data_IF_887283942649
#
_entry.id   IF_887283942649
#
_cell.length_a   1.000
_cell.length_b   1.000
_cell.length_c   1.000
_cell.angle_alpha   90.00
_cell.angle_beta   90.00
_cell.angle_gamma   90.00
#
_symmetry.space_group_name_H-M   'P 1'
#
loop_
_entity.id
_entity.type
_entity.pdbx_description
1 polymer ?
#
# COMPACT_ATOMS: atom_id res chain seq x y z
N UNK A 1 -6.08 11.67 11.32
CA UNK A 1 -7.07 10.91 10.99
C UNK A 1 -6.61 9.20 11.84
N UNK A 2 -7.91 8.76 11.82
CA UNK A 2 -8.04 7.84 13.18
C UNK A 2 -7.24 6.34 12.51
N UNK A 3 -5.53 6.18 12.59
CA UNK A 3 -4.73 5.38 12.06
C UNK A 3 -4.65 3.72 12.96
N UNK A 4 -5.60 3.77 14.57
CA UNK A 4 -5.60 2.66 15.04
C UNK A 4 -6.35 1.47 13.66
N UNK A 5 -7.44 1.36 13.50
CA UNK A 5 -7.91 0.69 12.17
C UNK A 5 -6.91 -0.06 11.60
N UNK A 6 -5.99 0.68 10.69
CA UNK A 6 -5.27 0.40 9.95
C UNK A 6 -3.96 -0.43 10.50
N UNK A 7 -3.64 0.21 11.59
CA UNK A 7 -2.55 -0.77 12.19
C UNK A 7 -3.41 -1.77 12.80
N UNK A 8 -4.22 -2.28 13.20
CA UNK A 8 -5.21 -3.39 13.84
C UNK A 8 -5.21 -4.59 12.02
N UNK A 9 -5.44 -4.39 11.21
CA UNK A 9 -5.84 -4.51 10.07
C UNK A 9 -4.25 -5.28 8.89
N UNK A 10 -3.11 -4.01 10.04
CA UNK A 10 -1.87 -4.54 9.46
C UNK A 10 -0.92 -5.80 10.30
N UNK A 11 -1.63 -5.63 11.44
CA UNK A 11 -1.62 -7.09 12.45
C UNK A 11 -2.21 -8.54 12.14
N UNK A 12 -3.67 -7.74 12.10
CA UNK A 12 -4.31 -8.95 11.67
C UNK A 12 -3.67 -10.17 9.83
N UNK A 13 -3.30 -8.87 9.18
CA UNK A 13 -2.49 -9.66 8.30
C UNK A 13 -1.48 -10.44 8.13
N UNK A 14 -0.09 -9.56 9.16
CA UNK A 14 0.58 -10.16 9.75
C UNK A 14 0.87 -11.54 10.38
N UNK A 15 -0.44 -11.71 11.19
CA UNK A 15 -1.00 -13.06 11.82
C UNK A 15 -1.10 -14.21 10.88
N UNK A 16 -1.95 -13.47 10.15
CA UNK A 16 -2.40 -14.58 8.64
C UNK A 16 -1.46 -14.77 7.74
N UNK A 17 -0.20 -14.26 7.77
CA UNK A 17 0.83 -14.25 7.01
C UNK A 17 1.68 -15.66 7.75
N UNK A 18 1.38 -15.34 9.05
CA UNK A 18 2.25 -16.64 10.11
C UNK A 18 3.62 -16.10 10.22
N UNK A 19 4.83 -16.30 9.31
CA UNK A 19 6.06 -16.12 8.29
C UNK A 19 6.33 -15.40 7.40
N UNK A 20 7.00 -14.30 7.69
CA UNK A 20 7.98 -13.66 6.31
C UNK A 20 7.36 -12.22 6.12
N UNK A 21 7.55 -11.88 4.49
CA UNK A 21 8.06 -10.98 4.22
C UNK A 21 6.56 -10.57 2.97
N UNK A 22 5.94 -9.54 3.46
CA UNK A 22 5.33 -8.81 2.23
C UNK A 22 5.33 -8.05 1.95
N UNK A 23 5.13 -7.59 0.84
CA UNK A 23 5.50 -6.03 -0.52
C UNK A 23 3.86 -5.64 -0.92
N UNK A 24 3.41 -4.56 -0.82
CA UNK A 24 2.15 -3.91 -0.93
C UNK A 24 2.07 -2.94 -1.29
N UNK A 25 3.25 -2.55 -2.86
CA UNK A 25 2.68 -1.27 -3.46
C UNK A 25 1.25 -0.31 -3.77
N UNK A 26 1.82 0.66 -3.59
CA UNK A 26 0.49 1.81 -4.35
C UNK A 26 0.48 1.67 -5.87
N UNK A 27 -1.18 2.36 -5.89
CA UNK A 27 -0.87 2.70 -7.27
C UNK A 27 -0.23 3.77 -7.94
N UNK A 28 0.84 3.94 -9.46
CA UNK A 28 1.43 4.54 -10.07
C UNK A 28 1.08 6.19 -10.05
N UNK A 29 1.40 7.23 -10.45
CA UNK A 29 0.71 8.14 -11.06
C UNK A 29 0.13 7.62 -12.20
N UNK A 30 -1.27 8.40 -12.94
CA UNK A 30 -1.53 7.94 -14.52
C UNK A 30 -1.49 9.21 -15.15
N UNK A 31 -0.91 8.93 -16.43
CA UNK A 31 -0.66 10.47 -16.96
C UNK A 31 -2.48 10.53 -17.96
N UNK A 32 -3.10 11.85 -18.16
CA UNK A 32 -4.52 11.78 -19.26
C UNK A 32 -3.75 12.45 -20.33
N UNK A 33 -2.66 13.56 -20.17
CA UNK A 33 -2.28 13.94 -21.42
C UNK A 33 -0.98 14.71 -21.34
N UNK A 34 0.05 14.06 -22.06
CA UNK A 34 1.59 14.91 -22.06
C UNK A 34 1.68 15.06 -20.22
N UNK A 35 2.27 16.15 -19.87
CA UNK A 35 2.46 16.66 -18.62
C UNK A 35 1.33 16.48 -17.91
N UNK A 36 0.22 16.65 -18.14
CA UNK A 36 -1.25 16.67 -17.79
C UNK A 36 -1.61 15.23 -16.39
N UNK A 37 -1.39 14.79 -15.18
CA UNK A 37 -1.84 13.49 -15.02
C UNK A 37 -3.63 13.51 -14.70
N UNK A 38 -4.19 12.54 -14.39
CA UNK A 38 -5.24 12.15 -13.70
C UNK A 38 -5.19 12.31 -12.31
N UNK A 39 -6.68 13.00 -11.59
CA UNK A 39 -6.59 13.08 -9.91
C UNK A 39 -5.85 11.67 -9.29
N UNK A 40 -4.82 11.73 -9.00
CA UNK A 40 -4.13 10.64 -7.99
C UNK A 40 -5.25 9.70 -7.42
N UNK A 41 -5.34 8.31 -7.68
CA UNK A 41 -6.17 7.07 -6.71
C UNK A 41 -5.42 5.95 -6.80
N UNK A 42 -4.60 5.69 -5.40
CA UNK A 42 -4.54 4.85 -4.55
C UNK A 42 -4.17 3.19 -4.89
N UNK A 43 -3.95 2.37 -4.36
CA UNK A 43 -4.25 1.13 -4.47
C UNK A 43 -5.49 0.88 -3.69
N UNK A 44 -6.06 0.26 -3.73
CA UNK A 44 -7.56 -0.54 -2.72
C UNK A 44 -6.60 -1.59 -1.20
N UNK A 45 -5.43 -2.39 -1.78
CA UNK A 45 -5.53 -3.19 -0.94
C UNK A 45 -4.26 -2.35 -0.20
N UNK A 46 -3.16 -1.56 -0.51
CA UNK A 46 -2.37 -0.67 -0.14
C UNK A 46 -2.88 0.22 0.92
N UNK A 47 -4.15 1.02 0.34
CA UNK A 47 -4.74 2.20 1.16
C UNK A 47 -5.33 1.70 2.64
N UNK A 48 -5.70 0.02 2.21
CA UNK A 48 -6.92 -0.44 3.61
C UNK A 48 -5.79 -1.14 4.23
N UNK A 49 -4.74 -0.90 4.37
CA UNK A 49 -3.36 -1.49 5.55
C UNK A 49 -2.84 -0.20 5.84
N UNK A 50 -2.51 0.72 4.93
CA UNK A 50 -1.93 1.60 5.29
C UNK A 50 -2.66 2.97 5.57
N UNK A 51 -3.65 3.43 4.79
CA UNK A 51 -4.01 4.67 4.91
C UNK A 51 -3.02 5.87 4.64
N UNK A 52 -2.22 5.45 3.79
CA UNK A 52 -1.76 6.70 3.23
C UNK A 52 -1.91 7.01 1.59
N UNK A 53 -2.14 8.36 1.48
CA UNK A 53 -2.86 8.95 0.27
C UNK A 53 -1.87 9.33 -0.72
N UNK A 54 -0.19 9.13 -0.59
CA UNK A 54 0.53 9.31 -1.75
C UNK A 54 1.00 8.21 -2.67
N UNK A 55 1.29 8.63 -4.19
CA UNK A 55 2.12 7.96 -4.96
C UNK A 55 3.72 7.01 -4.40
N UNK A 56 4.06 6.72 -5.22
CA UNK A 56 5.39 6.31 -5.30
C UNK A 56 5.93 5.69 -3.77
N UNK A 57 4.63 4.68 -3.24
CA UNK A 57 4.96 4.02 -1.97
C UNK A 57 4.84 2.65 -2.09
N UNK A 58 5.33 2.21 -0.55
CA UNK A 58 4.93 0.55 -0.74
C UNK A 58 5.42 0.21 0.95
N UNK A 59 4.43 -0.42 1.08
CA UNK A 59 4.06 -1.36 2.55
C UNK A 59 4.78 -2.42 2.52
N UNK A 60 5.90 -2.52 3.63
CA UNK A 60 6.48 -3.53 3.81
C UNK A 60 6.34 -4.27 5.17
N UNK A 61 5.18 -5.46 5.21
CA UNK A 61 4.80 -6.62 6.62
C UNK A 61 6.23 -7.00 6.52
N UNK A 62 6.43 -7.74 8.28
CA UNK A 62 7.56 -8.41 8.40
C UNK A 62 6.38 -9.60 9.49
N UNK A 63 6.60 -10.73 9.46
CA UNK A 63 6.03 -11.84 9.85
C UNK A 63 7.21 -12.99 10.87
N UNK A 64 6.42 -13.32 11.60
CA UNK A 64 7.45 -14.06 12.68
C UNK A 64 7.60 -13.45 14.12
N UNK A 65 8.98 -13.85 14.60
CA UNK A 65 9.18 -13.83 15.95
C UNK A 65 9.30 -11.64 16.47
N UNK A 66 9.52 -11.12 15.18
CA UNK A 66 9.44 -9.38 15.42
C UNK A 66 8.55 -9.39 14.11
N UNK A 67 7.55 -9.17 14.48
CA UNK A 67 6.39 -8.81 13.33
C UNK A 67 6.68 -6.82 13.34
N UNK A 68 6.41 -6.67 12.28
CA UNK A 68 7.12 -5.19 11.47
C UNK A 68 5.84 -4.73 10.56
N UNK A 69 5.98 -3.49 10.75
CA UNK A 69 5.01 -2.64 9.68
C UNK A 69 6.10 -1.49 9.37
N UNK A 70 6.30 -1.74 8.08
CA UNK A 70 7.43 -0.53 7.35
C UNK A 70 6.39 0.74 6.35
N UNK A 71 6.84 1.91 6.23
CA UNK A 71 6.34 2.44 4.97
C UNK A 71 7.58 2.63 3.91
N UNK A 72 7.59 2.39 2.92
CA UNK A 72 8.65 3.15 2.03
C UNK A 72 7.48 4.40 1.55
N UNK A 73 8.24 5.42 1.16
CA UNK A 73 7.49 6.44 0.52
C UNK A 73 8.69 7.55 -0.20
N UNK A 74 8.41 8.38 -0.81
CA UNK A 74 8.96 9.67 -1.29
C UNK A 74 9.37 10.60 0.06
N UNK A 75 10.96 11.16 -0.40
CA UNK A 75 11.71 12.06 0.58
C UNK A 75 10.76 12.88 0.51
N UNK A 76 10.83 14.20 1.63
CA UNK A 76 10.56 15.48 1.58
C UNK A 76 11.82 15.67 0.65
N UNK A 77 11.33 16.69 0.09
CA UNK A 77 11.61 17.96 -0.83
C UNK A 77 10.86 18.86 -0.66
N UNK A 78 11.97 20.06 0.40
CA UNK A 78 11.12 21.55 0.75
C UNK A 78 11.24 22.56 -0.88
N UNK A 79 12.23 22.12 -1.40
CA UNK A 79 11.43 22.73 -2.61
C UNK A 79 11.12 22.72 -4.05
N UNK A 80 10.55 21.39 -3.85
CA UNK A 80 9.61 20.41 -4.62
C UNK A 80 8.06 20.96 -3.95
N UNK A 81 8.24 21.22 -2.93
CA UNK A 81 7.03 21.38 -1.91
C UNK A 81 5.98 22.71 -2.50
N UNK A 82 6.88 23.56 -3.03
CA UNK A 82 6.20 24.57 -3.22
C UNK A 82 5.28 24.22 -5.02
N UNK A 83 5.96 23.02 -5.21
CA UNK A 83 5.22 22.88 -6.68
C UNK A 83 4.47 21.46 -7.41
N UNK A 84 4.91 20.90 -6.51
CA UNK A 84 4.36 19.52 -6.32
C UNK A 84 3.22 18.92 -4.90
N UNK A 85 3.50 20.49 -3.99
CA UNK A 85 2.15 20.19 -2.74
C UNK A 85 3.18 19.02 -1.15
N UNK A 86 2.25 19.21 -0.42
CA UNK A 86 2.84 18.69 0.85
C UNK A 86 3.48 17.34 0.52
N UNK A 87 4.43 17.20 1.48
CA UNK A 87 5.05 15.53 1.30
C UNK A 87 5.01 14.93 2.63
N UNK A 88 4.54 13.74 3.45
CA UNK A 88 4.96 13.62 4.66
C UNK A 88 6.56 13.43 4.56
N UNK A 89 7.09 12.79 3.60
CA UNK A 89 8.79 12.26 3.91
C UNK A 89 8.23 11.02 5.38
N UNK A 90 9.36 10.02 5.15
CA UNK A 90 9.68 8.83 5.92
C UNK A 90 9.31 9.31 7.51
N UNK A 91 9.86 10.39 8.36
CA UNK A 91 9.84 10.60 9.35
C UNK A 91 8.43 11.32 9.54
N UNK A 92 7.51 11.59 9.05
CA UNK A 92 6.67 12.14 9.59
C UNK A 92 5.28 11.62 8.77
N UNK A 93 5.40 10.27 7.83
CA UNK A 93 4.46 9.35 7.51
C UNK A 93 4.35 7.96 8.64
N UNK A 94 5.67 7.88 9.29
CA UNK A 94 6.29 7.07 10.38
C UNK A 94 4.98 7.42 11.48
N UNK A 95 5.07 8.60 12.18
CA UNK A 95 4.32 8.84 13.44
C UNK A 95 2.62 9.44 12.37
N UNK A 96 2.23 10.04 11.43
CA UNK A 96 1.01 10.26 11.61
C UNK A 96 0.08 9.10 10.82
N UNK A 97 0.61 8.09 10.23
CA UNK A 97 0.40 6.81 10.11
C UNK A 97 0.48 5.38 10.87
N UNK A 98 1.42 5.71 12.27
CA UNK A 98 1.79 4.72 12.67
C UNK A 98 2.52 3.08 12.46
N UNK A 99 3.42 3.64 11.52
CA UNK A 99 4.15 2.59 11.40
C UNK A 99 5.26 2.45 11.86
N UNK A 100 5.96 1.12 12.27
CA UNK A 100 6.79 1.02 13.28
C UNK A 100 8.37 1.80 12.52
N UNK A 101 8.40 1.54 11.02
CA UNK A 101 9.65 2.39 10.54
C UNK A 101 8.55 3.14 9.06
N UNK A 102 9.76 3.82 8.66
CA UNK A 102 9.64 4.47 7.10
C UNK A 102 10.98 4.69 6.67
N UNK A 103 11.16 4.59 5.51
CA UNK A 103 12.34 5.03 4.45
C UNK A 103 11.67 5.52 2.95
N UNK A 104 12.97 5.90 2.48
CA UNK A 104 12.83 6.35 1.20
C UNK A 104 12.44 5.24 0.54
N UNK A 105 11.96 5.79 -0.58
CA UNK A 105 11.06 4.63 -1.69
C UNK A 105 12.51 3.89 -2.75
N UNK A 106 13.48 4.52 -2.83
CA UNK A 106 14.94 4.35 -3.11
C UNK A 106 15.39 3.40 -2.71
N UNK A 107 15.16 2.72 -1.47
CA UNK A 107 15.69 2.04 -0.08
C UNK A 107 14.83 0.72 -0.71
N UNK A 108 13.50 0.51 -1.30
CA UNK A 108 12.99 -0.66 -0.85
C UNK A 108 13.14 -2.09 -1.75
N UNK A 109 13.84 -2.00 -2.96
CA UNK A 109 14.91 -3.41 -3.33
C UNK A 109 15.70 -3.92 -2.44
N UNK A 110 16.77 -2.46 -1.53
CA UNK A 110 17.88 -3.23 -1.12
C UNK A 110 16.94 -3.66 0.52
N UNK A 111 16.13 -3.00 1.33
CA UNK A 111 15.82 -2.96 2.43
C UNK A 111 14.75 -4.65 2.12
N UNK A 112 14.03 -4.32 0.89
CA UNK A 112 13.07 -5.92 0.77
C UNK A 112 13.67 -7.19 0.67
N UNK A 113 15.37 -7.09 0.47
CA UNK A 113 16.05 -7.83 0.27
C UNK A 113 16.91 -8.29 1.92
N UNK A 114 17.45 -7.35 2.47
CA UNK A 114 17.29 -7.74 3.94
C UNK A 114 16.30 -7.80 4.83
N UNK A 115 15.04 -7.40 4.48
CA UNK A 115 14.03 -8.44 5.15
C UNK A 115 13.59 -9.89 4.56
N UNK A 116 13.72 -10.48 3.36
CA UNK A 116 13.77 -11.57 2.95
C UNK A 116 14.76 -12.55 2.99
N UNK A 117 15.52 -11.86 3.47
CA UNK A 117 16.89 -13.00 3.98
C UNK A 117 16.62 -13.78 4.95
N UNK A 118 16.67 -14.90 4.53
CA UNK A 118 16.26 -16.23 6.09
C UNK A 118 14.67 -16.47 5.75
N UNK A 119 13.82 -15.84 4.94
CA UNK A 119 12.40 -16.37 5.58
C UNK A 119 12.38 -17.25 4.40
N UNK A 120 11.11 -17.78 4.78
CA UNK A 120 10.41 -18.95 4.11
C UNK A 120 9.86 -18.42 3.01
N UNK A 121 8.93 -17.35 2.90
CA UNK A 121 8.51 -17.05 2.12
C UNK A 121 7.88 -15.57 1.74
N UNK A 122 7.57 -15.14 0.82
CA UNK A 122 7.44 -13.69 0.29
C UNK A 122 6.01 -13.57 -0.11
N UNK A 123 5.19 -12.45 0.47
CA UNK A 123 4.57 -12.30 -0.15
C UNK A 123 3.94 -11.06 -0.79
N UNK A 124 3.50 -11.53 -2.28
CA UNK A 124 3.50 -10.43 -3.25
C UNK A 124 2.44 -10.72 -4.60
N UNK A 125 1.87 -10.04 -4.81
CA UNK A 125 0.78 -9.82 -6.33
C UNK A 125 1.32 -10.05 -6.94
N UNK A 126 1.90 -11.36 -8.10
CA UNK A 126 2.50 -11.28 -9.16
C UNK A 126 1.98 -11.09 -10.17
N UNK A 127 2.21 -10.54 -11.59
CA UNK A 127 0.72 -10.37 -12.82
C UNK A 127 0.23 -9.28 -12.48
N UNK A 128 -0.34 -8.02 -11.55
CA UNK A 128 -0.55 -7.24 -11.46
C UNK A 128 0.62 -6.06 -12.24
N UNK A 129 1.18 -5.87 -11.70
CA UNK A 129 2.05 -4.83 -11.86
C UNK A 129 3.56 -5.36 -12.05
N UNK A 130 4.27 -4.95 -13.83
CA UNK A 130 5.04 -5.44 -14.17
C UNK A 130 6.63 -4.75 -13.18
N UNK A 131 6.56 -3.63 -12.82
CA UNK A 131 7.18 -2.59 -12.14
C UNK A 131 7.48 -3.58 -11.07
N UNK A 132 6.16 -3.44 -10.31
CA UNK A 132 6.47 -4.46 -8.96
C UNK A 132 7.04 -5.84 -9.08
N UNK A 133 6.75 -6.32 -9.62
CA UNK A 133 7.04 -8.01 -10.15
C UNK A 133 8.97 -8.26 -10.57
N UNK A 134 9.01 -7.07 -11.22
CA UNK A 134 10.64 -7.05 -11.48
C UNK A 134 10.98 -6.24 -10.38
N UNK A 135 10.79 -5.61 -8.93
CA UNK A 135 11.66 -5.19 -8.15
C UNK A 135 11.55 -6.64 -6.97
N UNK A 136 10.57 -6.99 -7.07
CA UNK A 136 10.77 -8.36 -6.37
C UNK A 136 11.50 -9.41 -6.46
N UNK A 137 12.08 -9.70 -8.28
CA UNK A 137 12.60 -10.55 -8.54
C UNK A 137 13.96 -10.00 -8.48
N UNK A 138 14.32 -8.39 -8.53
CA UNK A 138 15.71 -8.26 -8.40
C UNK A 138 15.98 -8.16 -6.91
N UNK A 139 15.01 -8.06 -5.89
CA UNK A 139 15.50 -8.37 -4.37
C UNK A 139 15.37 -9.54 -3.82
N UNK A 140 15.17 -10.72 -4.66
CA UNK A 140 15.17 -12.05 -4.27
C UNK A 140 16.53 -12.62 -4.86
N UNK A 141 16.90 -12.08 -6.16
CA UNK A 141 18.53 -12.00 -6.58
C UNK A 141 19.26 -11.31 -5.44
N UNK A 142 19.13 -10.43 -5.15
CA UNK A 142 20.05 -9.84 -4.45
C UNK A 142 20.35 -10.67 -2.63
N UNK A 143 19.25 -11.62 -2.85
CA UNK A 143 19.31 -12.38 -1.33
C UNK A 143 20.13 -13.28 -1.91
N UNK A 144 19.61 -14.00 -3.41
CA UNK A 144 20.55 -15.81 -3.94
C UNK A 144 21.82 -15.10 -4.06
N UNK A 145 22.02 -13.92 -4.21
CA UNK A 145 23.69 -13.88 -4.30
C UNK A 145 24.61 -13.32 -2.91
N UNK A 146 23.99 -14.33 -2.28
CA UNK A 146 24.23 -14.26 -0.39
C UNK A 146 24.06 -15.28 -0.54
N UNK A 147 23.82 -16.72 -0.94
CA UNK A 147 24.03 -18.07 -0.70
C UNK A 147 25.13 -18.49 -0.52
N UNK A 148 26.11 -17.91 -0.92
CA UNK A 148 27.74 -18.54 -0.15
C UNK A 148 27.93 -18.52 1.20
N UNK A 149 27.26 -17.51 1.60
CA UNK A 149 27.47 -16.77 2.71
C UNK A 149 26.36 -17.69 3.74
N UNK A 150 25.92 -18.81 3.46
CA UNK A 150 24.92 -19.13 4.34
C UNK A 150 23.20 -18.41 4.25
N UNK A 151 23.22 -17.96 3.65
CA UNK A 151 21.45 -16.79 3.58
C UNK A 151 20.92 -17.26 2.40
N UNK A 152 19.35 -17.83 2.85
CA UNK A 152 18.49 -18.62 1.72
C UNK A 152 17.63 -17.56 1.59
N UNK A 153 17.26 -17.24 -0.43
CA UNK A 153 15.90 -16.54 -0.23
C UNK A 153 14.70 -17.42 -0.07
N UNK A 154 13.66 -16.45 0.09
CA UNK A 154 12.25 -17.23 -0.04
C UNK A 154 11.86 -18.70 -0.95
N UNK A 155 11.70 -19.08 -0.41
CA UNK A 155 11.44 -20.36 -1.55
C UNK A 155 9.74 -20.53 -2.15
N UNK A 156 9.43 -19.83 -1.36
CA UNK A 156 7.86 -19.53 -1.89
C UNK A 156 7.42 -18.15 -2.04
N UNK A 157 6.89 -17.95 -2.98
CA UNK A 157 6.05 -16.84 -3.39
C UNK A 157 4.73 -17.12 -3.01
N UNK A 158 3.79 -16.26 -2.49
CA UNK A 158 2.26 -16.36 -2.33
C UNK A 158 0.96 -14.99 -2.84
N UNK A 159 0.66 -15.11 -3.01
CA UNK A 159 -0.34 -13.83 -3.38
C UNK A 159 -0.93 -13.31 -2.10
N UNK A 160 -0.45 -12.57 -1.54
CA UNK A 160 -1.44 -11.42 -0.28
C UNK A 160 -2.43 -10.71 -0.16
N UNK A 161 -3.14 -10.82 -1.83
CA UNK A 161 -4.08 -10.09 -2.16
C UNK A 161 -5.76 -11.17 -1.59
N UNK A 162 -5.11 -12.61 -1.28
CA UNK A 162 -6.04 -13.65 -1.13
C UNK A 162 -6.19 -13.59 -0.02
N UNK A 163 -5.45 -13.44 0.97
CA UNK A 163 -5.55 -12.82 2.46
C UNK A 163 -5.88 -11.23 2.94
N UNK A 164 -5.89 -10.24 2.12
CA UNK A 164 -6.61 -9.81 2.25
C UNK A 164 -8.26 -9.56 1.92
N UNK A 165 -8.34 -9.94 1.01
CA UNK A 165 -9.39 -10.07 0.14
C UNK A 165 -10.41 -10.55 1.45
N UNK A 166 -9.97 -11.68 2.45
CA UNK A 166 -11.00 -12.48 3.33
C UNK A 166 -11.49 -11.24 4.30
N UNK A 167 -9.89 -10.43 4.69
CA UNK A 167 -10.27 -9.60 5.86
C UNK A 167 -11.38 -8.55 5.37
N UNK A 168 -10.80 -7.81 3.75
CA UNK A 168 -12.18 -6.97 3.15
C UNK A 168 -13.43 -7.59 2.84
N UNK A 169 -13.88 -8.58 3.62
CA UNK A 169 -14.84 -9.19 2.81
C UNK A 169 -16.20 -8.67 4.10
N UNK A 170 -15.68 -8.51 5.68
CA UNK A 170 -16.08 -8.25 6.68
C UNK A 170 -16.06 -6.80 7.14
N UNK A 171 -17.01 -5.59 7.00
CA UNK A 171 -16.40 -4.60 7.45
C UNK A 171 -16.19 -3.81 8.86
N UNK A 172 -15.72 -3.52 9.48
CA UNK A 172 -15.39 -2.57 10.52
C UNK A 172 -16.32 -1.64 10.57
N UNK A 173 -16.79 -1.04 11.40
CA UNK A 173 -17.84 0.18 12.09
C UNK A 173 -17.02 1.28 10.97
N UNK A 174 -15.87 1.75 11.03
CA UNK A 174 -15.58 3.49 10.11
C UNK A 174 -15.86 2.68 8.67
N UNK A 175 -15.42 1.48 8.57
CA UNK A 175 -15.92 1.27 6.91
C UNK A 175 -17.47 1.38 6.65
N UNK A 176 -18.07 0.54 7.83
CA UNK A 176 -19.69 0.58 7.40
C UNK A 176 -20.15 2.24 7.50
N UNK A 177 -19.83 2.96 8.29
CA UNK A 177 -19.78 4.34 8.47
C UNK A 177 -19.88 4.95 7.02
N UNK A 178 -18.39 5.05 6.54
CA UNK A 178 -18.35 5.48 5.60
C UNK A 178 -18.98 5.22 4.28
N UNK A 179 -19.21 3.78 3.93
CA UNK A 179 -20.50 3.16 3.63
C UNK A 179 -21.63 4.05 3.42
N UNK A 180 -22.49 4.16 4.83
CA UNK A 180 -23.44 4.63 4.82
C UNK A 180 -23.80 6.19 4.47
N UNK A 181 -22.38 6.61 4.84
CA UNK A 181 -22.32 8.22 4.12
C UNK A 181 -22.07 8.52 2.70
N UNK A 182 -21.20 8.03 2.02
CA UNK A 182 -21.12 7.33 0.78
C UNK A 182 -22.83 7.34 0.21
N UNK A 183 -23.65 6.17 0.45
CA UNK A 183 -25.05 6.12 0.01
C UNK A 183 -26.16 7.04 0.21
N UNK A 184 -25.96 8.03 1.19
CA UNK A 184 -26.33 8.97 1.87
C UNK A 184 -25.93 9.99 0.60
N UNK A 185 -24.66 10.24 0.64
CA UNK A 185 -24.49 11.22 -0.64
C UNK A 185 -25.12 11.37 -1.74
N UNK A 186 -24.85 9.99 -2.63
CA UNK A 186 -24.95 9.48 -3.76
C UNK A 186 -26.71 9.46 -3.74
N UNK A 187 -27.92 9.30 -3.37
CA UNK A 187 -29.15 9.26 -2.85
C UNK A 187 -29.60 10.60 -2.88
N UNK A 188 -28.96 11.62 -2.07
CA UNK A 188 -29.04 13.01 -2.25
C UNK A 188 -29.11 13.40 -4.02
N UNK A 189 -27.98 13.18 -4.58
CA UNK A 189 -27.73 13.40 -5.97
C UNK A 189 -28.66 12.93 -7.09
N UNK A 190 -29.10 11.32 -6.62
CA UNK A 190 -30.01 11.13 -7.92
C UNK A 190 -31.17 11.71 -7.33
N UNK A 191 -31.90 11.96 -6.26
CA UNK A 191 -33.03 12.77 -5.78
C UNK A 191 -32.79 13.96 -6.32
N UNK A 192 -31.74 14.86 -6.37
CA UNK A 192 -31.46 16.61 -6.91
C UNK A 192 -31.71 15.81 -8.97
N UNK A 193 -30.68 14.86 -9.28
CA UNK A 193 -31.30 14.50 -10.25
C UNK A 193 -32.63 14.54 -11.22
N UNK A 194 -33.23 13.99 -10.21
CA UNK A 194 -34.85 13.54 -10.63
C UNK A 194 -35.44 14.74 -10.55
N UNK A 195 -35.35 15.79 -9.38
CA UNK A 195 -36.20 17.00 -9.53
C UNK A 195 -36.22 18.12 -10.57
N UNK A 196 -34.67 17.48 -11.43
CA UNK A 196 -34.28 18.59 -12.29
C UNK A 196 -34.30 17.96 -13.45
N UNK A 197 -34.66 16.48 -14.02
CA UNK A 197 -34.97 15.88 -15.06
C UNK A 197 -36.43 16.64 -15.75
N UNK A 198 -36.18 17.17 -17.10
CA UNK A 198 -37.13 17.52 -17.67
C UNK A 198 -36.53 17.20 -19.22
N UNK A 199 -37.77 17.24 -20.26
CA UNK A 199 -37.26 16.91 -22.21
C UNK A 199 -36.44 18.12 -22.38
N UNK A 200 -35.43 17.67 -23.02
CA UNK A 200 -34.52 17.96 -23.51
C UNK A 200 -33.47 19.47 -23.04
N UNK A 201 -33.31 18.66 -22.10
CA UNK A 201 -32.38 19.01 -20.73
C UNK A 201 -30.95 18.18 -21.17
N UNK A 202 -29.68 18.45 -21.90
CA UNK A 202 -28.60 17.82 -21.99
C UNK A 202 -27.57 17.98 -20.87
#
# INVERSE_FOLDING_TARGET
>A
MDTKAFAERRLRLIEAMGSGVAVIPTAPERIRNRDTHHPYRFDSYFYYLAGFPEPDAALVLVAGDAPQSILFCREKDSEREVWDGFRYGPDAAREAFGFDAAHPIGMLEEKLAELAADRPVLFHSIGYDPASDALVVAALNRVRAKERSGIAAPARIEDVRALIDEMRVVKDERELEAMRRAARISARAHRRAMLRAAPARH
#
